data_IF_110866800683
#
_entry.id   IF_110866800683
#
_cell.length_a   1.000
_cell.length_b   1.000
_cell.length_c   1.000
_cell.angle_alpha   90.00
_cell.angle_beta   90.00
_cell.angle_gamma   90.00
#
_symmetry.space_group_name_H-M   'P 1'
#
loop_
_entity.id
_entity.type
_entity.pdbx_description
1 polymer ?
#
# COMPACT_ATOMS: atom_id res chain seq x y z
N UNK A 1 -25.96 -47.34 -22.91
CA UNK A 1 -25.97 -45.63 -23.39
C UNK A 1 -25.04 -45.08 -21.79
N UNK A 2 -23.88 -44.99 -21.37
CA UNK A 2 -23.57 -44.07 -19.50
C UNK A 2 -22.06 -43.94 -20.07
N UNK A 3 -21.80 -42.80 -20.73
CA UNK A 3 -20.54 -42.41 -20.62
C UNK A 3 -20.53 -40.95 -21.00
N UNK A 4 -20.91 -40.15 -21.14
CA UNK A 4 -21.40 -38.95 -21.58
C UNK A 4 -21.34 -37.66 -20.24
N UNK A 5 -21.82 -38.45 -19.08
CA UNK A 5 -21.22 -37.56 -18.26
C UNK A 5 -20.49 -36.81 -17.31
N UNK A 6 -19.48 -37.61 -17.29
CA UNK A 6 -18.25 -37.31 -16.90
C UNK A 6 -17.54 -36.16 -17.27
N UNK A 7 -17.30 -36.24 -19.22
CA UNK A 7 -16.89 -35.06 -20.07
C UNK A 7 -17.83 -34.03 -19.79
N UNK A 8 -18.86 -33.44 -19.63
CA UNK A 8 -19.42 -32.26 -19.40
C UNK A 8 -19.06 -31.52 -17.87
N UNK A 9 -18.70 -32.76 -17.13
CA UNK A 9 -18.61 -31.95 -15.66
C UNK A 9 -17.03 -31.91 -15.63
N UNK A 10 -16.16 -32.30 -16.38
CA UNK A 10 -15.20 -32.04 -15.92
C UNK A 10 -14.67 -30.57 -16.77
N UNK A 11 -15.22 -30.51 -18.22
CA UNK A 11 -14.77 -29.28 -19.01
C UNK A 11 -15.73 -28.01 -18.25
N UNK A 12 -16.61 -28.13 -17.20
CA UNK A 12 -17.44 -27.43 -16.23
C UNK A 12 -16.69 -26.98 -15.55
N UNK A 13 -15.49 -27.60 -14.58
CA UNK A 13 -14.70 -27.89 -14.02
C UNK A 13 -13.69 -26.98 -14.33
N UNK A 14 -12.79 -27.48 -15.54
CA UNK A 14 -11.96 -26.57 -16.01
C UNK A 14 -12.17 -25.12 -16.39
N UNK A 15 -13.24 -24.72 -16.89
CA UNK A 15 -13.94 -23.44 -17.14
C UNK A 15 -14.07 -22.65 -15.80
N UNK A 16 -14.57 -23.17 -14.80
CA UNK A 16 -14.75 -22.25 -13.67
C UNK A 16 -13.29 -21.79 -12.98
N UNK A 17 -12.54 -23.08 -12.90
CA UNK A 17 -10.57 -22.81 -12.88
C UNK A 17 -9.91 -21.49 -13.33
N UNK A 18 -10.50 -21.56 -14.52
CA UNK A 18 -9.73 -20.99 -15.27
C UNK A 18 -9.98 -19.43 -15.11
N UNK A 19 -11.51 -19.28 -15.29
CA UNK A 19 -12.32 -17.92 -15.33
C UNK A 19 -11.46 -17.49 -13.58
N UNK A 20 -11.62 -18.26 -12.20
CA UNK A 20 -11.23 -17.77 -11.23
C UNK A 20 -9.46 -16.89 -11.28
N UNK A 21 -8.78 -17.83 -11.68
CA UNK A 21 -7.88 -17.58 -11.95
C UNK A 21 -7.02 -16.59 -12.87
N UNK A 22 -8.20 -15.59 -13.57
CA UNK A 22 -7.74 -14.64 -14.57
C UNK A 22 -8.31 -13.40 -13.17
N UNK A 23 -9.48 -13.88 -12.82
CA UNK A 23 -9.93 -12.82 -11.66
C UNK A 23 -8.80 -12.65 -10.38
N UNK A 24 -7.84 -13.41 -9.80
CA UNK A 24 -6.73 -13.41 -9.13
C UNK A 24 -5.72 -12.38 -9.81
N UNK A 25 -5.22 -12.20 -10.92
CA UNK A 25 -4.45 -12.00 -12.09
C UNK A 25 -4.60 -10.37 -11.85
N UNK A 26 -5.75 -10.19 -12.02
CA UNK A 26 -6.53 -8.72 -12.12
C UNK A 26 -6.32 -7.97 -10.94
N UNK A 27 -6.37 -8.17 -10.07
CA UNK A 27 -6.45 -7.76 -8.26
C UNK A 27 -5.00 -7.66 -7.48
N UNK A 28 -4.16 -8.89 -8.14
CA UNK A 28 -2.89 -8.26 -8.30
C UNK A 28 -1.64 -7.76 -9.03
N UNK A 29 -2.62 -7.23 -10.05
CA UNK A 29 -1.74 -6.28 -10.92
C UNK A 29 -2.37 -4.85 -10.19
N UNK A 30 -3.36 -4.64 -10.11
CA UNK A 30 -3.76 -3.28 -9.83
C UNK A 30 -3.55 -3.04 -8.28
N UNK A 31 -3.25 -4.02 -7.38
CA UNK A 31 -2.45 -3.96 -6.25
C UNK A 31 -0.82 -3.36 -6.39
N UNK A 32 -0.16 -3.92 -7.46
CA UNK A 32 1.32 -3.59 -7.58
C UNK A 32 1.39 -1.86 -7.60
N UNK A 33 0.08 -1.66 -8.74
CA UNK A 33 0.57 -0.42 -9.74
C UNK A 33 0.15 0.70 -8.51
N UNK A 34 -0.90 0.39 -7.85
CA UNK A 34 -1.16 1.04 -6.56
C UNK A 34 -0.24 1.51 -5.69
N UNK A 35 0.49 0.23 -5.14
CA UNK A 35 1.87 0.90 -4.58
C UNK A 35 2.93 1.05 -5.26
N UNK A 36 3.34 0.81 -6.23
CA UNK A 36 4.17 1.72 -7.29
C UNK A 36 3.71 3.42 -7.33
N UNK A 37 2.82 3.72 -7.54
CA UNK A 37 2.27 4.94 -7.89
C UNK A 37 2.30 5.78 -6.50
N UNK A 38 1.69 4.50 -5.13
CA UNK A 38 2.35 5.60 -4.15
C UNK A 38 3.81 6.03 -3.27
N UNK A 39 4.19 4.82 -3.70
CA UNK A 39 5.79 5.27 -4.03
C UNK A 39 6.34 6.26 -4.70
N UNK A 40 5.85 5.95 -5.83
CA UNK A 40 6.66 7.40 -6.69
C UNK A 40 6.05 8.68 -6.22
N UNK A 41 4.93 8.86 -5.92
CA UNK A 41 4.64 10.40 -5.23
C UNK A 41 5.20 11.06 -3.36
N UNK A 42 5.43 9.12 -2.47
CA UNK A 42 6.56 9.71 -1.50
C UNK A 42 7.74 9.91 -2.03
N UNK A 43 8.36 9.70 -3.36
CA UNK A 43 9.46 9.86 -3.20
C UNK A 43 9.51 11.30 -4.00
N UNK A 44 8.57 11.37 -4.60
CA UNK A 44 8.73 13.24 -5.10
C UNK A 44 8.64 13.91 -4.00
N UNK A 45 7.22 13.53 -3.04
CA UNK A 45 7.62 15.14 -2.15
C UNK A 45 7.92 14.60 -0.72
N UNK A 46 8.58 13.61 -0.81
CA UNK A 46 8.47 13.37 1.02
C UNK A 46 10.11 12.82 1.08
N UNK A 47 10.40 12.52 0.08
CA UNK A 47 11.77 11.83 0.08
C UNK A 47 13.37 13.18 0.48
N UNK A 48 12.87 14.11 0.67
CA UNK A 48 13.53 15.38 0.35
C UNK A 48 14.15 15.35 2.15
N UNK A 49 13.63 14.78 3.00
CA UNK A 49 13.40 14.49 4.28
C UNK A 49 13.37 13.18 4.98
N UNK A 50 12.27 12.22 4.34
CA UNK A 50 12.43 11.10 5.32
C UNK A 50 13.00 9.77 3.97
N UNK A 51 13.33 8.68 4.81
CA UNK A 51 13.40 7.55 3.97
C UNK A 51 11.95 6.75 3.69
N UNK A 52 11.88 6.93 2.45
CA UNK A 52 10.47 6.18 1.86
C UNK A 52 10.77 4.82 1.42
N UNK A 53 11.59 4.09 1.70
CA UNK A 53 11.58 2.87 1.52
C UNK A 53 11.88 1.43 2.77
N UNK A 54 12.45 0.45 1.84
CA UNK A 54 12.12 -0.81 3.34
C UNK A 54 13.77 -0.25 3.91
N UNK A 55 14.60 0.56 3.34
CA UNK A 55 16.02 0.34 4.13
C UNK A 55 16.33 1.65 3.74
N UNK A 56 17.56 2.88 4.19
CA UNK A 56 18.38 3.66 3.88
C UNK A 56 17.73 4.47 5.18
N UNK A 57 18.78 5.41 5.61
CA UNK A 57 18.35 6.55 6.42
C UNK A 57 17.96 7.31 5.73
N UNK A 58 17.11 8.57 7.06
CA UNK A 58 16.36 9.60 6.39
C UNK A 58 17.68 10.76 6.15
N UNK A 59 17.59 11.39 4.87
CA UNK A 59 18.33 12.52 4.39
C UNK A 59 18.17 13.49 5.99
N UNK A 60 17.38 14.14 6.32
CA UNK A 60 17.16 14.78 7.37
C UNK A 60 16.71 13.85 9.01
N UNK A 61 17.42 13.57 9.61
CA UNK A 61 18.34 13.16 10.77
C UNK A 61 16.98 13.14 11.81
N UNK A 62 16.17 14.28 11.51
CA UNK A 62 15.10 14.84 12.65
C UNK A 62 13.75 13.93 11.88
N UNK A 63 13.82 13.62 10.89
CA UNK A 63 12.76 13.14 9.72
C UNK A 63 12.66 11.42 10.15
N UNK A 64 11.99 11.40 10.56
CA UNK A 64 11.72 9.25 10.89
C UNK A 64 11.53 8.71 9.71
N UNK A 65 12.35 7.48 9.34
CA UNK A 65 11.79 6.69 8.35
C UNK A 65 10.50 6.22 8.37
N UNK A 66 9.64 5.78 7.08
CA UNK A 66 8.61 5.78 7.03
C UNK A 66 8.04 4.36 7.71
N UNK A 67 9.24 3.69 7.45
CA UNK A 67 8.98 2.05 7.83
C UNK A 67 9.26 2.32 9.17
N UNK A 68 9.41 3.21 9.87
CA UNK A 68 9.14 2.93 11.62
C UNK A 68 8.24 3.68 12.18
N UNK A 69 6.90 3.94 11.45
CA UNK A 69 5.88 4.36 11.97
C UNK A 69 5.27 3.13 13.24
N UNK A 70 4.87 3.80 13.88
CA UNK A 70 4.16 2.58 15.00
C UNK A 70 2.63 2.39 14.01
N UNK A 71 2.12 0.77 14.81
CA UNK A 71 1.15 0.50 14.41
C UNK A 71 -0.10 1.54 14.74
N UNK A 72 -0.17 1.94 16.24
CA UNK A 72 -1.13 3.06 16.02
C UNK A 72 -1.22 4.27 15.61
N UNK A 73 -0.20 4.75 14.87
CA UNK A 73 -0.06 5.83 14.23
C UNK A 73 -0.95 5.97 12.54
N UNK A 74 -0.40 4.56 12.08
CA UNK A 74 -0.74 4.12 10.79
C UNK A 74 -2.38 3.60 10.72
N UNK A 75 -2.71 2.94 12.23
CA UNK A 75 -4.14 2.32 12.20
C UNK A 75 -5.00 3.98 12.90
N UNK A 76 -4.57 4.56 13.16
CA UNK A 76 -5.73 5.89 13.71
C UNK A 76 -6.43 6.38 12.27
N UNK A 77 -7.64 6.23 12.59
CA UNK A 77 -8.48 6.92 11.64
C UNK A 77 -8.12 8.09 10.89
N UNK A 78 -7.87 8.82 12.13
CA UNK A 78 -7.69 10.58 11.86
C UNK A 78 -6.16 10.74 10.86
N UNK A 79 -5.52 9.62 10.63
CA UNK A 79 -3.90 9.69 9.97
C UNK A 79 -4.30 10.06 8.54
N UNK A 80 -5.44 8.87 8.12
CA UNK A 80 -6.07 9.14 7.05
C UNK A 80 -6.25 10.42 6.45
N UNK A 81 -7.73 10.71 7.86
CA UNK A 81 -8.01 12.49 7.39
C UNK A 81 -7.04 13.74 7.34
N UNK A 82 -5.93 13.34 8.03
CA UNK A 82 -5.14 14.69 8.12
C UNK A 82 -3.83 14.40 6.80
N UNK A 83 -4.05 13.26 6.04
CA UNK A 83 -3.70 13.04 4.82
C UNK A 83 -4.51 13.92 3.99
N UNK A 84 -5.47 14.12 4.00
CA UNK A 84 -6.52 14.32 2.92
C UNK A 84 -6.98 16.42 3.31
N UNK A 85 -7.06 16.29 4.66
CA UNK A 85 -6.97 17.76 4.96
C UNK A 85 -5.65 18.66 5.07
N UNK A 86 -4.67 17.71 4.85
CA UNK A 86 -3.02 18.32 4.32
C UNK A 86 -2.51 17.93 6.28
N UNK A 87 -1.19 17.10 6.12
CA UNK A 87 -0.47 17.16 7.64
C UNK A 87 -0.02 18.83 8.09
N UNK A 88 -0.57 18.97 8.54
CA UNK A 88 0.00 20.42 9.50
C UNK A 88 0.77 19.72 10.68
N UNK A 89 1.65 19.29 10.36
CA UNK A 89 2.76 19.01 11.34
C UNK A 89 3.40 19.53 12.35
N UNK A 90 3.54 19.48 13.60
CA UNK A 90 4.17 19.60 14.55
C UNK A 90 6.13 20.39 14.04
N UNK A 91 5.97 20.33 12.99
CA UNK A 91 7.25 20.42 12.66
C UNK A 91 7.32 21.18 11.33
N UNK A 92 8.17 22.71 11.96
CA UNK A 92 7.53 23.90 11.42
C UNK A 92 8.45 23.29 9.61
N UNK A 93 9.31 22.96 9.60
CA UNK A 93 9.96 22.50 8.23
C UNK A 93 9.26 21.63 7.29
N UNK A 94 8.12 21.30 7.76
CA UNK A 94 7.53 20.37 6.92
C UNK A 94 6.31 20.55 5.78
N UNK A 95 6.76 20.41 4.86
CA UNK A 95 5.56 21.72 3.54
C UNK A 95 4.46 20.58 4.19
N UNK A 96 3.05 21.13 4.09
CA UNK A 96 1.57 20.24 3.77
C UNK A 96 1.41 19.99 2.59
N UNK A 97 1.44 19.07 2.65
CA UNK A 97 0.86 18.03 1.57
C UNK A 97 -0.75 17.84 1.28
N UNK A 98 -1.62 17.79 0.74
CA UNK A 98 -3.05 16.89 0.50
C UNK A 98 -3.08 16.02 -0.11
N UNK A 99 -3.56 14.69 -0.26
CA UNK A 99 -3.96 14.17 -0.90
C UNK A 99 -5.17 13.65 -1.18
N UNK A 100 -5.56 13.86 -2.48
CA UNK A 100 -7.17 12.86 -2.61
C UNK A 100 -7.17 11.66 -1.85
N UNK A 101 -8.77 11.14 -1.88
CA UNK A 101 -9.08 10.35 -0.67
C UNK A 101 -8.24 8.57 -1.50
N UNK A 102 -8.34 8.86 -2.72
CA UNK A 102 -8.11 7.38 -3.27
C UNK A 102 -6.08 7.56 -2.97
N UNK A 103 -5.28 8.47 -3.38
CA UNK A 103 -4.08 8.63 -3.18
C UNK A 103 -3.48 8.92 -1.82
N UNK A 104 -4.06 8.97 -0.45
CA UNK A 104 -4.35 9.22 0.50
C UNK A 104 -4.31 7.55 0.91
N UNK A 105 -5.26 6.79 0.34
CA UNK A 105 -5.59 5.21 0.81
C UNK A 105 -4.45 4.49 0.03
N UNK A 106 -3.81 4.98 -1.17
CA UNK A 106 -2.28 4.05 -1.38
C UNK A 106 -0.63 4.78 -0.55
N UNK A 107 -0.85 5.49 -0.17
CA UNK A 107 0.18 5.97 0.70
C UNK A 107 -0.43 5.27 1.44
N UNK A 108 -0.83 5.34 2.28
CA UNK A 108 -1.35 4.77 3.34
C UNK A 108 -0.88 3.18 3.62
N UNK A 109 -1.54 2.42 2.62
CA UNK A 109 -1.60 1.10 2.78
C UNK A 109 0.39 0.70 1.98
N UNK A 110 0.63 1.45 1.30
CA UNK A 110 1.81 1.65 1.07
C UNK A 110 3.03 1.47 2.23
N UNK A 111 2.81 2.73 3.00
CA UNK A 111 3.36 2.64 4.16
C UNK A 111 3.43 1.77 5.31
N UNK A 112 2.28 0.83 5.05
CA UNK A 112 1.73 -0.17 6.02
C UNK A 112 2.79 -1.26 5.34
N UNK A 113 2.60 -1.75 4.43
CA UNK A 113 4.04 -2.62 3.45
C UNK A 113 5.15 -2.48 3.55
N UNK A 114 5.55 -1.44 3.87
CA UNK A 114 6.82 -1.33 4.48
C UNK A 114 7.41 -1.09 5.79
N UNK A 115 6.63 -1.20 6.56
CA UNK A 115 6.59 -1.63 8.43
C UNK A 115 8.13 -2.41 8.48
N UNK A 116 8.67 -2.01 9.50
CA UNK A 116 9.31 -3.19 10.41
C UNK A 116 8.95 -3.96 11.47
N UNK A 117 9.30 -4.93 11.38
CA UNK A 117 8.65 -6.09 12.28
C UNK A 117 8.85 -5.25 13.96
N UNK A 118 8.01 -5.44 14.62
CA UNK A 118 8.22 -5.48 15.87
C UNK A 118 9.69 -5.49 16.83
N UNK A 119 10.49 -4.86 17.34
CA UNK A 119 11.51 -5.32 17.45
C UNK A 119 11.34 -6.13 18.96
N UNK A 120 12.19 -7.35 19.42
CA UNK A 120 11.29 -8.48 20.32
C UNK A 120 11.94 -7.37 21.67
N UNK A 121 11.13 -7.54 22.32
CA UNK A 121 11.48 -6.84 24.08
C UNK A 121 12.62 -7.91 24.45
#
# INVERSE_FOLDING_TARGET
MRQNSGKTAMKRSLLVLSTLALLWSTFAHARYEGQRHAKEMLQELCARCHSVGRTGASPNRLAPPFRTFSETKLYDSDFMQRLQDGLTSIHPFMPTFRFNRDNAAEVLNYIKSIQEPPKPK
#
